data_IF_005731905019
#
_entry.id   IF_005731905019
#
_cell.length_a   1.000
_cell.length_b   1.000
_cell.length_c   1.000
_cell.angle_alpha   90.00
_cell.angle_beta   90.00
_cell.angle_gamma   90.00
#
_symmetry.space_group_name_H-M   'P 1'
#
loop_
_entity.id
_entity.type
_entity.pdbx_description
1 polymer ?
#
# COMPACT_ATOMS: atom_id res chain seq x y z
N UNK A 1 4.73 -26.83 -19.75
CA UNK A 1 3.83 -25.77 -19.31
C UNK A 1 2.61 -24.97 -18.97
N UNK A 2 1.75 -25.72 -20.04
CA UNK A 2 0.19 -25.55 -19.58
C UNK A 2 -0.33 -26.18 -18.18
N UNK A 3 0.77 -27.16 -17.31
CA UNK A 3 -0.19 -27.26 -16.08
C UNK A 3 0.56 -26.15 -15.24
N UNK A 4 0.96 -25.14 -15.78
CA UNK A 4 1.95 -23.97 -14.33
C UNK A 4 1.30 -22.22 -15.00
N UNK A 5 0.16 -22.49 -14.95
CA UNK A 5 -0.23 -21.11 -15.51
C UNK A 5 -0.17 -20.00 -14.51
N UNK A 6 0.09 -20.53 -13.51
CA UNK A 6 0.36 -19.44 -12.41
C UNK A 6 1.92 -18.63 -12.61
N UNK A 7 2.83 -19.40 -13.47
CA UNK A 7 4.22 -18.93 -14.02
C UNK A 7 4.39 -18.56 -15.49
N UNK A 8 4.01 -19.45 -15.95
CA UNK A 8 3.63 -19.36 -17.61
C UNK A 8 2.19 -18.36 -17.81
N UNK A 9 2.40 -17.10 -18.52
CA UNK A 9 1.70 -16.78 -19.01
C UNK A 9 0.67 -17.43 -20.48
N UNK A 10 -0.35 -17.40 -20.74
CA UNK A 10 -1.41 -18.41 -21.46
C UNK A 10 -0.67 -17.92 -23.08
N UNK A 11 -0.45 -16.49 -22.99
CA UNK A 11 0.27 -15.82 -24.25
C UNK A 11 1.47 -16.44 -24.78
N UNK A 12 2.81 -16.58 -23.40
CA UNK A 12 4.07 -16.97 -23.61
C UNK A 12 3.92 -18.44 -24.27
N UNK A 13 2.94 -19.40 -23.72
CA UNK A 13 2.61 -20.74 -23.88
C UNK A 13 2.43 -20.70 -25.53
N UNK A 14 1.46 -20.30 -25.76
CA UNK A 14 1.15 -19.89 -27.38
C UNK A 14 2.40 -19.31 -28.25
N UNK A 15 3.09 -18.47 -27.87
CA UNK A 15 3.98 -17.72 -28.94
C UNK A 15 4.98 -19.21 -28.99
N UNK A 16 5.38 -19.63 -27.55
CA UNK A 16 6.47 -21.28 -27.95
C UNK A 16 6.13 -22.41 -28.39
N UNK A 17 4.43 -22.37 -28.66
CA UNK A 17 4.07 -23.66 -29.41
C UNK A 17 4.10 -22.98 -30.80
N UNK A 18 3.84 -21.79 -31.04
CA UNK A 18 3.70 -21.20 -32.32
C UNK A 18 5.28 -21.18 -32.90
N UNK A 19 6.26 -21.00 -32.08
CA UNK A 19 7.73 -21.18 -32.40
C UNK A 19 8.04 -22.72 -32.79
N UNK A 20 7.57 -23.35 -31.89
CA UNK A 20 8.09 -24.82 -32.20
C UNK A 20 7.52 -25.54 -33.52
N UNK A 21 6.19 -25.01 -34.01
CA UNK A 21 5.93 -25.25 -35.56
C UNK A 21 7.12 -24.91 -36.45
N UNK A 22 7.63 -23.18 -36.31
CA UNK A 22 8.80 -23.04 -36.97
C UNK A 22 9.53 -23.54 -36.97
N UNK A 23 10.07 -23.99 -35.70
CA UNK A 23 11.50 -24.43 -35.28
C UNK A 23 12.33 -22.89 -34.73
N UNK A 24 11.34 -21.79 -34.22
CA UNK A 24 11.86 -20.69 -33.93
C UNK A 24 12.28 -20.30 -32.13
N UNK A 25 12.21 -21.79 -31.46
CA UNK A 25 12.30 -21.29 -30.04
C UNK A 25 13.26 -20.44 -29.19
N UNK A 26 14.97 -20.32 -30.29
CA UNK A 26 15.72 -19.43 -29.26
C UNK A 26 15.18 -18.36 -29.48
N UNK A 27 14.97 -17.75 -30.57
CA UNK A 27 14.74 -16.26 -30.52
C UNK A 27 13.26 -15.76 -29.32
N UNK A 28 12.06 -16.70 -29.70
CA UNK A 28 11.35 -16.72 -29.08
C UNK A 28 11.18 -16.50 -27.28
N UNK A 29 12.40 -17.70 -27.11
CA UNK A 29 12.65 -17.37 -25.68
C UNK A 29 13.37 -15.93 -25.08
N UNK A 30 14.56 -15.61 -26.11
CA UNK A 30 15.11 -14.68 -26.08
C UNK A 30 14.20 -13.04 -25.92
N UNK A 31 12.88 -12.96 -26.63
CA UNK A 31 11.91 -12.01 -26.76
C UNK A 31 11.25 -12.01 -25.20
N UNK A 32 10.75 -13.20 -25.00
CA UNK A 32 10.19 -13.25 -23.53
C UNK A 32 10.88 -13.15 -22.25
N UNK A 33 12.39 -13.24 -22.42
CA UNK A 33 13.37 -13.10 -21.34
C UNK A 33 13.42 -11.50 -21.60
N UNK A 34 13.38 -10.38 -22.02
CA UNK A 34 13.58 -9.43 -22.28
C UNK A 34 12.34 -8.42 -21.90
N UNK A 35 10.74 -8.98 -22.07
CA UNK A 35 10.01 -8.47 -21.63
C UNK A 35 9.76 -8.98 -19.98
N UNK A 36 10.22 -9.82 -19.58
CA UNK A 36 10.41 -10.38 -18.24
C UNK A 36 11.26 -9.52 -17.64
N UNK A 37 12.23 -9.17 -17.84
CA UNK A 37 13.37 -8.53 -17.34
C UNK A 37 13.29 -6.70 -17.31
N UNK A 38 12.26 -6.02 -18.24
CA UNK A 38 11.77 -4.69 -18.74
C UNK A 38 10.18 -4.68 -17.54
N UNK A 39 9.47 -5.74 -17.29
CA UNK A 39 8.67 -6.06 -16.22
C UNK A 39 9.24 -5.69 -15.01
N UNK A 40 10.34 -6.52 -14.76
CA UNK A 40 11.40 -6.49 -13.43
C UNK A 40 11.70 -5.08 -13.22
N UNK A 41 12.17 -4.48 -13.95
CA UNK A 41 12.70 -3.81 -13.99
C UNK A 41 11.51 -1.93 -13.38
N UNK A 42 10.57 -2.00 -14.34
CA UNK A 42 9.26 -0.98 -14.33
C UNK A 42 8.57 -1.48 -12.76
N UNK A 43 8.38 -2.54 -12.40
CA UNK A 43 7.75 -3.21 -10.88
C UNK A 43 8.78 -2.37 -10.08
N UNK A 44 10.39 -2.65 -10.18
CA UNK A 44 11.09 -2.09 -8.82
C UNK A 44 11.12 -0.78 -9.21
N UNK A 45 10.82 0.22 -10.17
CA UNK A 45 10.99 2.12 -9.99
C UNK A 45 9.74 1.99 -9.39
N UNK A 46 8.39 1.88 -9.74
CA UNK A 46 7.41 1.47 -9.13
C UNK A 46 7.58 1.50 -7.62
N UNK A 47 7.67 0.66 -7.21
CA UNK A 47 8.17 -0.08 -6.07
C UNK A 47 9.27 1.20 -5.14
N UNK A 48 10.03 1.00 -5.50
CA UNK A 48 10.89 2.54 -4.95
C UNK A 48 10.32 3.47 -5.10
N UNK A 49 9.72 4.17 -6.19
CA UNK A 49 8.85 5.35 -6.54
C UNK A 49 7.89 5.52 -5.26
N UNK A 50 6.77 4.08 -4.99
CA UNK A 50 5.77 4.39 -4.11
C UNK A 50 6.21 4.03 -2.17
N UNK A 51 7.67 3.90 -2.13
CA UNK A 51 8.07 3.11 -0.64
C UNK A 51 8.44 4.78 -0.14
N UNK A 52 8.48 5.75 -0.33
CA UNK A 52 8.76 7.17 0.07
C UNK A 52 7.87 7.86 0.35
N UNK A 53 6.56 7.83 -0.35
CA UNK A 53 5.13 8.65 0.01
C UNK A 53 4.83 7.61 1.01
N UNK A 54 4.43 6.08 0.91
CA UNK A 54 3.74 5.54 2.15
C UNK A 54 4.87 5.80 3.17
N UNK A 55 6.32 5.62 3.51
CA UNK A 55 6.70 5.66 4.93
C UNK A 55 6.28 7.05 5.36
N UNK A 56 6.22 8.29 4.45
CA UNK A 56 5.83 9.62 5.17
C UNK A 56 4.92 9.38 5.62
N UNK A 57 3.23 9.17 4.47
CA UNK A 57 2.20 8.90 5.21
C UNK A 57 1.81 8.36 6.31
N UNK A 58 2.48 7.25 6.46
CA UNK A 58 2.43 6.60 7.97
C UNK A 58 3.30 7.25 8.97
N UNK A 59 3.93 7.62 8.67
CA UNK A 59 4.51 8.72 9.90
C UNK A 59 4.01 9.86 10.40
N UNK A 60 3.29 10.40 9.12
CA UNK A 60 2.64 11.82 9.62
C UNK A 60 0.90 11.42 10.01
N UNK A 61 0.59 9.98 9.34
CA UNK A 61 -0.36 9.40 10.44
C UNK A 61 -0.72 9.12 11.53
N UNK A 62 0.88 8.66 12.03
CA UNK A 62 1.14 8.38 13.76
C UNK A 62 0.53 9.14 14.15
N UNK A 63 1.81 10.19 13.78
CA UNK A 63 2.21 11.53 14.47
C UNK A 63 0.59 12.22 14.52
N UNK A 64 -0.09 12.17 14.30
CA UNK A 64 -1.46 13.47 13.87
C UNK A 64 -2.27 11.91 15.40
N UNK A 65 -2.29 10.77 15.39
CA UNK A 65 -2.75 9.68 16.34
C UNK A 65 -2.46 9.90 17.34
N UNK A 66 -1.09 10.16 17.66
CA UNK A 66 -0.50 10.49 19.24
C UNK A 66 -0.92 12.21 19.67
N UNK A 67 -1.20 12.72 18.52
CA UNK A 67 -1.29 14.43 19.17
C UNK A 67 -2.88 14.09 19.72
N UNK A 68 -3.80 13.60 18.84
CA UNK A 68 -5.25 13.52 19.21
C UNK A 68 -5.53 12.62 20.28
N UNK A 69 -4.74 11.30 20.50
CA UNK A 69 -5.00 10.39 21.87
C UNK A 69 -4.58 10.89 22.87
N UNK A 70 -3.32 11.71 23.23
CA UNK A 70 -2.81 11.99 24.02
C UNK A 70 -2.84 13.32 24.37
N UNK A 71 -2.24 14.67 23.32
CA UNK A 71 -2.19 15.35 23.69
C UNK A 71 -3.58 16.43 23.83
N UNK A 72 -4.49 15.99 23.02
CA UNK A 72 -5.78 17.07 23.04
C UNK A 72 -6.93 16.58 24.17
N UNK A 73 -6.82 15.17 24.92
CA UNK A 73 -7.25 14.86 26.16
C UNK A 73 -6.39 15.70 27.44
N UNK A 74 -5.23 15.97 27.30
CA UNK A 74 -4.59 17.05 28.36
C UNK A 74 -5.05 18.36 28.29
N UNK A 75 -4.65 18.76 27.32
CA UNK A 75 -5.45 19.94 26.76
C UNK A 75 -6.87 20.34 27.88
N UNK A 76 -7.80 19.63 27.18
CA UNK A 76 -9.47 19.84 27.34
C UNK A 76 -8.90 19.35 29.09
N UNK A 77 -8.58 18.54 29.44
CA UNK A 77 -8.13 18.55 30.90
C UNK A 77 -7.91 19.88 32.17
N UNK A 78 -7.11 20.84 30.93
CA UNK A 78 -6.95 21.93 31.42
C UNK A 78 -7.80 23.31 31.65
N UNK A 79 -9.31 22.84 30.61
CA UNK A 79 -10.26 23.45 30.38
C UNK A 79 -10.88 23.73 32.01
N UNK A 80 -11.53 25.09 32.48
CA UNK A 80 -12.35 24.92 33.38
C UNK A 80 -13.57 25.01 33.70
N UNK A 81 -14.36 23.89 34.35
CA UNK A 81 -15.64 23.25 34.76
C UNK A 81 -16.50 23.94 34.26
N UNK A 82 -17.40 24.35 33.47
CA UNK A 82 -18.18 25.47 33.52
C UNK A 82 -18.39 26.28 31.90
N UNK A 83 -17.36 26.27 31.05
CA UNK A 83 -17.60 26.74 29.82
C UNK A 83 -17.56 25.79 28.92
N UNK A 84 -18.77 25.44 28.08
CA UNK A 84 -19.24 24.78 26.81
C UNK A 84 -17.50 24.65 25.84
N UNK A 85 -17.10 23.37 25.59
CA UNK A 85 -16.53 22.83 24.92
C UNK A 85 -16.71 23.69 23.84
N UNK A 86 -15.77 24.14 22.74
CA UNK A 86 -16.22 24.50 21.40
C UNK A 86 -16.58 23.16 21.09
N UNK A 87 -17.46 23.25 19.59
CA UNK A 87 -18.08 22.00 18.99
C UNK A 87 -16.60 21.58 18.39
N UNK A 88 -15.99 21.99 17.85
CA UNK A 88 -14.81 21.75 17.25
C UNK A 88 -13.63 20.66 17.97
N UNK A 89 -13.77 21.13 19.35
CA UNK A 89 -13.17 20.30 20.63
C UNK A 89 -13.92 18.81 20.25
N UNK A 90 -15.22 18.87 20.69
CA UNK A 90 -16.11 17.69 21.20
C UNK A 90 -15.55 17.01 19.91
N UNK A 91 -16.12 17.34 18.32
CA UNK A 91 -15.76 16.60 17.27
C UNK A 91 -14.59 15.84 17.56
N UNK A 92 -12.78 16.57 17.39
CA UNK A 92 -12.06 16.16 17.79
C UNK A 92 -11.56 15.14 19.06
N UNK A 93 -12.34 14.70 19.82
CA UNK A 93 -12.41 14.32 20.93
C UNK A 93 -13.70 12.62 20.60
N UNK A 94 -14.50 12.81 19.61
CA UNK A 94 -14.99 11.80 19.13
C UNK A 94 -14.33 10.87 17.70
N UNK A 95 -13.56 11.49 17.26
CA UNK A 95 -12.81 11.18 16.43
C UNK A 95 -11.48 10.12 16.94
N UNK A 96 -11.03 11.01 17.87
CA UNK A 96 -9.83 10.37 19.00
C UNK A 96 -10.52 9.13 19.39
N UNK A 97 -11.33 8.57 20.23
CA UNK A 97 -12.01 7.35 20.45
C UNK A 97 -12.14 6.49 19.16
N UNK A 98 -12.66 7.14 18.02
CA UNK A 98 -12.90 6.25 16.92
C UNK A 98 -11.63 5.58 16.52
N UNK A 99 -10.29 6.40 16.60
CA UNK A 99 -9.13 6.17 16.34
C UNK A 99 -8.92 5.43 16.98
N UNK A 100 -8.93 5.61 18.86
CA UNK A 100 -8.54 4.17 19.36
C UNK A 100 -9.20 2.91 19.72
N UNK A 101 -10.48 3.03 18.61
CA UNK A 101 -11.20 1.87 19.28
C UNK A 101 -10.95 1.40 17.62
N UNK A 102 -10.35 1.49 16.71
CA UNK A 102 -10.08 1.31 14.72
C UNK A 102 -8.56 1.11 14.89
N UNK A 103 -7.59 1.75 15.55
CA UNK A 103 -6.58 1.21 15.16
C UNK A 103 -5.56 0.00 14.85
N UNK A 104 -6.35 -0.94 15.28
CA UNK A 104 -5.85 -2.31 14.50
C UNK A 104 -6.17 -2.31 13.28
N UNK A 105 -7.26 -1.83 12.78
CA UNK A 105 -7.82 -2.41 11.75
C UNK A 105 -7.08 -1.42 10.56
N UNK A 106 -6.61 -0.04 11.14
CA UNK A 106 -6.09 0.70 9.58
C UNK A 106 -4.26 -0.27 10.00
N UNK A 107 -3.87 -0.56 10.91
CA UNK A 107 -2.72 -1.32 10.96
C UNK A 107 -2.71 -2.91 9.51
N UNK A 108 -3.61 -3.14 9.70
CA UNK A 108 -4.21 -4.38 8.75
C UNK A 108 -4.54 -3.94 7.41
N UNK A 109 -5.14 -2.90 7.18
CA UNK A 109 -5.13 -2.81 6.10
C UNK A 109 -3.77 -1.68 5.62
N UNK A 110 -2.51 -1.33 6.42
CA UNK A 110 -1.75 -0.71 6.00
C UNK A 110 -0.75 -1.78 5.42
N UNK A 111 -0.73 -3.22 6.35
CA UNK A 111 0.55 -4.19 6.31
C UNK A 111 0.00 -5.02 4.81
#
# INVERSE_FOLDING_TARGET
MERHNYVFKQEEIALIRSAEAIGNIPDVLQEISIELENDQKINQKIKKASTYPTVLIGFSFLAVIILIVFVIPTIVGMFPEGNKLPSITLFMLAVADFVKAYWYVIILTIV
#
